data_IF_664480542387
#
_entry.id   IF_664480542387
#
_cell.length_a   1.000
_cell.length_b   1.000
_cell.length_c   1.000
_cell.angle_alpha   90.00
_cell.angle_beta   90.00
_cell.angle_gamma   90.00
#
_symmetry.space_group_name_H-M   'P 1'
#
loop_
_entity.id
_entity.type
_entity.pdbx_description
1 polymer ?
#
# COMPACT_ATOMS: atom_id res chain seq x y z
N UNK A 1 -2.66 -0.31 -0.98
CA UNK A 1 -2.18 0.24 -2.29
C UNK A 1 -2.74 -1.43 -3.27
N UNK A 2 -2.61 -1.41 -4.34
CA UNK A 2 -2.47 -2.79 -5.40
C UNK A 2 -1.46 -2.15 -6.48
N UNK A 3 -0.90 -3.15 -6.94
CA UNK A 3 -0.41 -3.24 -8.25
C UNK A 3 -1.12 -4.15 -9.33
N UNK A 4 -1.14 -3.96 -9.98
CA UNK A 4 -1.88 -4.17 -11.33
C UNK A 4 -0.94 -4.74 -13.16
N UNK A 5 -0.44 -5.62 -12.87
CA UNK A 5 0.76 -6.10 -14.24
C UNK A 5 0.01 -5.84 -15.62
N UNK A 6 -1.44 -5.81 -15.43
CA UNK A 6 -2.26 -5.33 -16.87
C UNK A 6 -2.23 -3.84 -17.40
N UNK A 7 -2.20 -2.70 -16.42
CA UNK A 7 -1.85 -1.88 -16.37
C UNK A 7 -0.73 -1.32 -16.21
N UNK A 8 0.30 -2.03 -15.82
CA UNK A 8 2.01 -1.43 -14.92
C UNK A 8 1.35 -0.43 -13.93
N UNK A 9 0.10 -0.58 -13.47
CA UNK A 9 0.25 0.59 -12.43
C UNK A 9 -0.18 -0.26 -10.95
N UNK A 10 0.79 1.18 -9.76
CA UNK A 10 0.13 0.81 -8.46
C UNK A 10 -0.17 2.09 -7.94
N UNK A 11 -1.44 1.75 -7.48
CA UNK A 11 -2.15 2.57 -6.94
C UNK A 11 -3.02 2.38 -5.25
N UNK A 12 -3.20 3.67 -4.39
CA UNK A 12 -3.62 4.04 -3.45
C UNK A 12 -5.04 3.87 -3.26
N UNK A 13 -5.77 3.57 -2.56
CA UNK A 13 -7.29 4.18 -2.46
C UNK A 13 -7.85 4.07 -1.11
N UNK A 14 -8.57 5.25 -0.70
CA UNK A 14 -9.57 5.39 0.55
C UNK A 14 -10.70 4.46 -0.02
N UNK A 15 -11.47 4.34 1.30
CA UNK A 15 -12.88 3.61 1.09
C UNK A 15 -13.75 3.75 2.32
N UNK A 16 -14.66 4.41 1.80
CA UNK A 16 -15.08 5.44 3.28
C UNK A 16 -16.96 5.09 2.66
N UNK A 17 -17.91 4.42 3.60
CA UNK A 17 -19.06 3.88 3.48
C UNK A 17 -19.38 3.55 1.93
N UNK A 18 -18.22 2.77 1.16
CA UNK A 18 -18.29 2.06 0.31
C UNK A 18 -17.87 2.92 -1.02
N UNK A 19 -17.82 3.91 -0.61
CA UNK A 19 -16.85 5.06 -1.57
C UNK A 19 -15.30 4.79 -2.00
N UNK A 20 -15.33 4.17 -2.88
CA UNK A 20 -13.57 4.39 -2.99
C UNK A 20 -13.13 5.73 -3.98
N UNK A 21 -12.54 6.17 -3.43
CA UNK A 21 -11.54 7.45 -4.38
C UNK A 21 -10.29 6.96 -3.95
N UNK A 22 -9.30 7.30 -5.15
CA UNK A 22 -7.86 7.26 -5.28
C UNK A 22 -7.46 8.11 -4.91
N UNK A 23 -6.58 8.19 -3.84
CA UNK A 23 -5.56 8.90 -3.74
C UNK A 23 -4.11 9.08 -3.92
N UNK A 24 -3.98 8.26 -4.72
CA UNK A 24 -2.41 8.48 -5.39
C UNK A 24 -2.27 7.48 -6.85
N UNK A 25 -1.98 7.52 -7.79
CA UNK A 25 -1.30 6.40 -8.19
C UNK A 25 0.28 6.90 -9.17
N UNK A 26 0.70 5.39 -9.48
CA UNK A 26 2.07 5.77 -10.53
C UNK A 26 2.06 4.40 -11.10
N UNK A 27 3.65 4.72 -12.76
CA UNK A 27 3.63 3.57 -13.21
C UNK A 27 5.03 2.63 -12.15
N UNK A 28 4.13 1.49 -12.19
CA UNK A 28 5.13 0.43 -11.67
C UNK A 28 5.14 -0.88 -12.63
N UNK A 29 6.33 -0.39 -13.01
CA UNK A 29 6.78 -2.41 -14.51
C UNK A 29 6.79 -2.87 -13.10
N UNK A 30 6.65 -4.58 -14.27
CA UNK A 30 7.20 -5.39 -12.81
C UNK A 30 7.05 -7.13 -13.67
N UNK A 31 7.44 -8.20 -13.14
CA UNK A 31 7.07 -9.22 -13.91
C UNK A 31 5.64 -10.01 -12.89
N UNK A 32 4.92 -10.59 -13.97
CA UNK A 32 3.76 -10.60 -13.62
C UNK A 32 4.06 -12.37 -12.89
N UNK A 33 4.76 -13.13 -13.52
CA UNK A 33 5.48 -14.59 -12.66
C UNK A 33 6.36 -14.10 -11.44
N UNK A 34 6.64 -12.89 -10.79
CA UNK A 34 7.44 -13.14 -9.96
C UNK A 34 6.98 -12.41 -8.69
N UNK A 35 8.00 -12.76 -7.84
CA UNK A 35 7.29 -12.21 -6.28
C UNK A 35 7.98 -10.75 -6.27
N UNK A 36 6.81 -9.60 -5.85
CA UNK A 36 7.25 -8.54 -5.67
C UNK A 36 6.76 -8.22 -4.38
N UNK A 37 7.37 -6.73 -3.73
CA UNK A 37 7.17 -6.74 -1.99
C UNK A 37 6.54 -5.12 -2.33
N UNK A 38 5.07 -5.03 -1.73
CA UNK A 38 4.46 -3.92 -1.19
C UNK A 38 4.45 -3.75 0.11
N UNK A 39 5.36 -2.32 0.11
CA UNK A 39 5.71 -1.54 1.99
C UNK A 39 4.42 -0.74 1.61
N UNK A 40 3.56 -0.36 2.65
CA UNK A 40 2.94 0.40 2.82
C UNK A 40 3.08 1.32 4.62
N UNK A 41 3.54 2.57 4.38
CA UNK A 41 3.99 3.19 5.83
C UNK A 41 2.84 4.07 5.84
N UNK A 42 2.18 4.15 7.10
CA UNK A 42 1.37 5.40 7.32
C UNK A 42 1.10 5.83 8.54
N UNK A 43 2.00 7.04 8.75
CA UNK A 43 2.26 7.41 10.36
C UNK A 43 1.55 9.05 9.95
N UNK A 44 0.55 9.30 11.22
CA UNK A 44 -0.37 10.33 11.44
C UNK A 44 -1.27 10.98 10.29
N UNK A 45 -1.31 12.13 9.56
CA UNK A 45 -1.95 12.09 7.91
C UNK A 45 -1.21 11.39 7.01
N UNK A 46 0.04 11.16 7.19
CA UNK A 46 1.12 10.78 5.66
C UNK A 46 0.86 9.27 5.60
N UNK A 47 0.20 9.25 4.34
CA UNK A 47 0.26 7.54 4.00
C UNK A 47 2.04 7.50 2.62
N UNK A 48 2.65 6.68 2.70
CA UNK A 48 3.28 6.35 1.80
C UNK A 48 3.13 4.70 1.19
N UNK A 49 3.28 4.22 -0.33
CA UNK A 49 3.67 3.45 -0.98
C UNK A 49 4.78 3.21 -1.74
N UNK A 50 5.50 1.89 -1.58
CA UNK A 50 6.63 1.69 -1.80
C UNK A 50 6.67 -0.43 -2.71
N UNK A 51 6.92 0.27 -3.75
CA UNK A 51 6.69 -1.22 -4.80
C UNK A 51 8.06 -1.88 -5.18
N UNK A 52 8.48 -2.72 -4.34
CA UNK A 52 9.85 -3.28 -5.03
C UNK A 52 11.08 -2.42 -4.04
N UNK A 53 10.50 -1.90 -3.00
CA UNK A 53 11.56 -0.59 -2.02
C UNK A 53 11.57 0.19 -2.72
N UNK A 54 11.24 0.61 -4.02
CA UNK A 54 11.17 1.86 -4.16
C UNK A 54 9.26 3.10 -4.28
N UNK A 55 10.24 4.34 -3.48
CA UNK A 55 8.80 5.32 -2.88
C UNK A 55 8.16 5.33 -4.35
N UNK A 56 7.00 4.38 -4.40
CA UNK A 56 6.64 5.28 -6.07
C UNK A 56 5.20 6.20 -5.84
N UNK A 57 4.19 6.08 -4.26
CA UNK A 57 3.20 6.51 -3.97
C UNK A 57 3.02 7.73 -2.21
N UNK A 58 2.68 9.00 -2.44
CA UNK A 58 2.63 9.73 -1.30
C UNK A 58 1.40 9.88 -1.56
N UNK A 59 0.38 9.86 -0.27
CA UNK A 59 -0.72 10.92 -0.23
C UNK A 59 -0.94 11.46 1.49
N UNK A 60 -2.07 12.16 1.54
CA UNK A 60 -2.26 12.31 2.77
C UNK A 60 -3.90 11.87 3.15
N UNK A 61 -4.04 11.80 4.29
CA UNK A 61 -5.42 11.19 4.76
C UNK A 61 -5.86 11.54 5.99
N UNK A 62 -6.87 12.21 6.50
CA UNK A 62 -7.08 12.48 7.73
C UNK A 62 -8.48 11.75 8.11
N UNK A 63 -9.30 11.21 7.67
CA UNK A 63 -10.51 10.12 7.76
C UNK A 63 -10.62 9.36 8.51
N UNK A 64 -9.05 8.26 8.92
CA UNK A 64 -8.87 7.13 9.65
C UNK A 64 -7.87 7.96 10.55
N UNK A 65 -8.47 8.57 12.13
CA UNK A 65 -7.30 9.10 12.85
C UNK A 65 -7.23 7.46 13.62
N UNK A 66 -8.10 7.02 13.99
CA UNK A 66 -8.10 5.32 14.83
C UNK A 66 -7.05 4.76 14.30
N UNK A 67 -7.62 3.73 15.15
CA UNK A 67 -6.96 1.89 15.13
C UNK A 67 -7.78 1.32 14.09
N UNK A 68 -6.99 0.31 13.35
CA UNK A 68 -7.61 -0.36 12.68
C UNK A 68 -6.51 -1.67 11.97
N UNK A 69 -7.37 -3.04 11.48
CA UNK A 69 -6.78 -4.09 11.27
C UNK A 69 -5.65 -3.69 10.26
N UNK A 70 -5.23 -4.68 9.66
CA UNK A 70 -4.60 -4.89 8.69
C UNK A 70 -4.93 -6.14 7.50
N UNK A 71 -4.91 -6.26 6.31
CA UNK A 71 -5.73 -6.83 5.48
C UNK A 71 -5.21 -6.84 4.23
N UNK A 72 -5.52 -8.34 3.32
CA UNK A 72 -5.23 -8.14 2.18
C UNK A 72 -6.33 -8.51 1.32
N UNK A 73 -6.32 -8.06 -0.09
CA UNK A 73 -7.02 -8.35 -1.04
C UNK A 73 -6.34 -8.66 -2.32
N UNK A 74 -7.40 -9.30 -3.26
CA UNK A 74 -7.51 -9.19 -4.47
C UNK A 74 -8.55 -8.87 -5.30
N UNK A 75 -8.70 -7.89 -6.91
CA UNK A 75 -9.10 -7.33 -7.53
C UNK A 75 -9.75 -8.06 -8.41
N UNK A 76 -11.18 -8.97 -8.74
CA UNK A 76 -11.66 -9.45 -9.81
C UNK A 76 -11.87 -10.76 -10.07
N UNK A 77 -10.62 -10.90 -11.16
CA UNK A 77 -10.40 -12.76 -11.60
C UNK A 77 -9.13 -12.78 -11.12
N UNK A 78 -8.32 -12.25 -10.53
CA UNK A 78 -6.78 -12.04 -10.04
C UNK A 78 -6.65 -13.14 -8.50
N UNK A 79 -5.75 -14.37 -9.33
CA UNK A 79 -5.20 -15.15 -8.54
C UNK A 79 -3.87 -14.65 -8.02
N UNK A 80 -3.63 -14.16 -6.76
CA UNK A 80 -2.91 -13.80 -6.25
C UNK A 80 -2.41 -14.78 -4.87
N UNK A 81 -1.40 -14.76 -4.64
CA UNK A 81 -0.53 -15.63 -3.64
C UNK A 81 -0.14 -14.21 -3.61
N UNK A 82 -0.12 -14.42 -1.19
CA UNK A 82 0.38 -13.66 -0.75
C UNK A 82 1.21 -14.42 0.55
N UNK A 83 2.54 -13.97 0.83
CA UNK A 83 3.28 -14.86 1.60
C UNK A 83 4.32 -13.29 2.50
N UNK A 84 4.85 -13.70 3.92
CA UNK A 84 5.65 -12.85 4.72
C UNK A 84 4.96 -11.61 4.78
N UNK A 85 3.91 -11.81 4.65
CA UNK A 85 2.97 -10.71 5.98
C UNK A 85 3.27 -10.18 7.47
N UNK A 86 3.93 -8.81 7.53
CA UNK A 86 4.53 -8.50 8.36
C UNK A 86 3.67 -6.47 8.51
N UNK A 87 3.36 -6.79 10.33
CA UNK A 87 2.91 -5.45 9.92
C UNK A 87 3.49 -5.23 11.71
N UNK A 88 3.32 -3.97 11.87
CA UNK A 88 4.29 -3.02 12.98
C UNK A 88 3.63 -2.10 13.25
N UNK A 89 3.09 -1.83 14.13
CA UNK A 89 2.60 -0.63 14.58
C UNK A 89 3.74 0.13 15.36
N UNK A 90 4.02 1.23 15.60
CA UNK A 90 5.06 1.97 16.27
C UNK A 90 4.43 3.64 16.27
N UNK A 91 4.80 4.54 16.81
CA UNK A 91 4.86 6.23 17.07
C UNK A 91 5.53 6.66 16.88
N UNK A 92 4.87 7.86 15.85
CA UNK A 92 5.58 8.43 14.81
C UNK A 92 6.71 8.91 15.17
N UNK A 93 7.77 8.94 15.99
CA UNK A 93 8.94 9.76 16.16
C UNK A 93 10.29 8.36 16.09
N UNK A 94 9.42 6.89 15.95
CA UNK A 94 10.35 5.58 15.65
C UNK A 94 10.28 5.64 14.51
N UNK A 95 9.73 6.07 13.18
CA UNK A 95 9.61 5.54 11.74
C UNK A 95 10.81 5.83 11.33
N UNK A 96 11.84 6.57 11.73
CA UNK A 96 13.22 6.95 10.94
C UNK A 96 13.96 6.07 10.75
N UNK A 97 14.05 5.42 11.98
CA UNK A 97 14.83 4.01 12.15
C UNK A 97 14.36 2.65 11.44
N UNK A 98 13.22 2.96 11.00
CA UNK A 98 12.81 1.78 10.15
C UNK A 98 13.40 1.03 9.25
N UNK A 99 14.85 1.06 9.13
CA UNK A 99 15.53 -0.06 7.82
C UNK A 99 14.39 -1.08 6.57
N UNK A 100 14.41 -1.05 5.76
CA UNK A 100 13.32 -1.45 4.72
C UNK A 100 13.75 -3.23 5.15
#
# INVERSE_FOLDING_TARGET
ARWNPLESNFRMYKVVDGLRTQLDTAQAAGDPDARHQIRIVYVGRDLRGYFDNQLLLEAEDDQFSDWGYVGLWTKADAATEFDNLRCRYTEKFAVENLSP
#
